data_IF_805284524892
#
_entry.id   IF_805284524892
#
_cell.length_a   1.000
_cell.length_b   1.000
_cell.length_c   1.000
_cell.angle_alpha   90.00
_cell.angle_beta   90.00
_cell.angle_gamma   90.00
#
_symmetry.space_group_name_H-M   'P 1'
#
loop_
_entity.id
_entity.type
_entity.pdbx_description
1 polymer ?
#
# COMPACT_ATOMS: atom_id res chain seq x y z
N UNK A 1 -2.01 -11.33 24.90
CA UNK A 1 -2.76 -11.82 23.44
C UNK A 1 -3.23 -11.34 22.09
N UNK A 2 -2.52 -11.92 21.11
CA UNK A 2 -3.70 -11.35 19.50
C UNK A 2 -5.04 -11.41 19.86
N UNK A 3 -5.99 -10.69 19.60
CA UNK A 3 -7.29 -10.51 19.19
C UNK A 3 -7.71 -10.49 17.94
N UNK A 4 -9.39 -11.06 17.41
CA UNK A 4 -9.50 -10.33 16.19
C UNK A 4 -9.83 -9.25 16.33
N UNK A 5 -10.50 -8.32 15.43
CA UNK A 5 -10.98 -7.06 14.66
C UNK A 5 -11.63 -7.66 13.57
N UNK A 6 -12.90 -7.22 13.44
CA UNK A 6 -14.04 -6.64 12.30
C UNK A 6 -13.31 -6.15 11.22
N UNK A 7 -13.38 -6.53 9.80
CA UNK A 7 -13.19 -5.22 8.76
C UNK A 7 -13.96 -4.77 8.66
N UNK A 8 -14.04 -3.13 7.94
CA UNK A 8 -14.91 -2.21 7.89
C UNK A 8 -16.13 -2.97 7.26
N UNK A 9 -16.02 -3.74 6.13
CA UNK A 9 -16.84 -4.25 5.16
C UNK A 9 -15.80 -5.40 4.72
N UNK A 10 -16.66 -6.03 3.90
CA UNK A 10 -16.51 -7.67 3.63
C UNK A 10 -14.86 -7.36 2.60
N UNK A 11 -15.16 -6.53 1.97
CA UNK A 11 -14.10 -6.56 1.28
C UNK A 11 -12.57 -5.46 1.60
N UNK A 12 -12.19 -5.39 2.78
CA UNK A 12 -11.65 -4.55 3.42
C UNK A 12 -10.14 -5.21 3.73
N UNK A 13 -9.59 -4.60 2.57
CA UNK A 13 -8.38 -5.44 2.98
C UNK A 13 -7.08 -4.70 3.78
N UNK A 14 -7.32 -3.13 3.70
CA UNK A 14 -6.60 -2.48 4.99
C UNK A 14 -6.49 -2.91 6.52
N UNK A 15 -7.64 -3.53 6.81
CA UNK A 15 -8.26 -3.31 8.23
C UNK A 15 -7.22 -4.43 9.10
N UNK A 16 -6.53 -4.46 9.45
CA UNK A 16 -6.12 -5.34 10.46
C UNK A 16 -6.68 -6.82 10.98
N UNK A 17 -6.81 -8.13 10.44
CA UNK A 17 -7.97 -9.00 11.09
C UNK A 17 -7.69 -9.05 12.72
N UNK A 18 -5.94 -9.37 13.11
CA UNK A 18 -5.14 -9.31 13.77
C UNK A 18 -4.90 -8.44 14.89
N UNK A 19 -4.95 -7.82 16.01
CA UNK A 19 -4.27 -7.02 16.85
C UNK A 19 -3.67 -7.25 18.32
N UNK A 20 -2.62 -6.65 18.54
CA UNK A 20 -2.09 -7.45 19.49
C UNK A 20 -1.66 -5.72 21.07
N UNK A 21 -1.50 -5.65 22.34
CA UNK A 21 -1.37 -5.11 22.87
C UNK A 21 -2.48 -3.61 22.91
N UNK A 22 -2.23 -2.35 24.04
CA UNK A 22 -2.86 -1.69 23.82
C UNK A 22 -1.81 -0.33 23.75
N UNK A 23 -2.82 0.96 23.59
CA UNK A 23 -2.24 1.96 23.45
C UNK A 23 -1.02 2.27 22.87
N UNK A 24 0.22 3.20 23.27
CA UNK A 24 1.39 3.38 21.95
C UNK A 24 1.80 1.85 21.68
N UNK A 25 1.64 0.41 22.09
CA UNK A 25 2.40 -0.50 21.41
C UNK A 25 1.40 -1.37 20.96
N UNK A 26 0.76 -0.64 20.49
CA UNK A 26 -0.79 -1.30 19.66
C UNK A 26 -0.46 -1.85 18.46
N UNK A 27 -0.67 -2.98 17.95
CA UNK A 27 0.36 -3.19 16.84
C UNK A 27 -1.28 -4.18 15.92
N UNK A 28 -0.72 -3.72 14.51
CA UNK A 28 -1.91 -5.10 13.85
C UNK A 28 -1.18 -5.56 13.12
N UNK A 29 -1.06 -7.17 12.34
CA UNK A 29 -0.72 -7.66 11.56
C UNK A 29 -1.59 -7.60 10.12
N UNK A 30 -0.38 -7.26 9.45
CA UNK A 30 -0.27 -7.50 7.62
C UNK A 30 -0.35 -8.97 7.55
N UNK A 31 -1.25 -9.21 6.87
CA UNK A 31 -1.20 -10.90 5.93
C UNK A 31 -0.90 -10.65 4.44
N UNK A 32 -0.74 -9.95 4.33
CA UNK A 32 -0.39 -9.57 2.91
C UNK A 32 1.07 -9.28 2.70
N UNK A 33 1.65 -10.33 3.82
CA UNK A 33 3.38 -10.02 3.79
C UNK A 33 3.54 -11.44 3.24
N UNK A 34 3.83 -12.23 2.24
CA UNK A 34 4.40 -13.31 2.80
C UNK A 34 5.66 -13.17 3.06
N UNK A 35 6.14 -14.84 3.61
CA UNK A 35 5.58 -15.95 3.87
C UNK A 35 4.61 -16.10 5.50
N UNK A 36 5.56 -15.51 6.01
CA UNK A 36 5.06 -14.73 7.68
C UNK A 36 3.61 -13.77 8.29
N UNK A 37 3.50 -13.14 7.64
CA UNK A 37 2.83 -11.82 7.41
C UNK A 37 4.17 -11.05 8.88
N UNK A 38 3.32 -9.65 8.73
CA UNK A 38 4.15 -8.49 9.75
C UNK A 38 3.05 -7.58 10.51
N UNK A 39 3.82 -8.19 12.05
CA UNK A 39 3.23 -6.86 13.04
C UNK A 39 3.77 -5.83 12.87
N UNK A 40 2.82 -4.74 13.02
CA UNK A 40 3.30 -3.10 12.50
C UNK A 40 2.57 -2.16 13.87
N UNK A 41 3.18 -1.37 14.30
CA UNK A 41 2.38 -0.49 15.38
C UNK A 41 1.44 0.29 14.23
N UNK A 42 0.69 0.25 15.33
CA UNK A 42 -0.72 1.33 14.62
C UNK A 42 -0.46 3.02 14.88
N UNK A 43 0.18 2.90 16.04
CA UNK A 43 0.08 4.53 17.01
C UNK A 43 1.02 5.09 16.01
N UNK A 44 2.35 4.82 15.79
CA UNK A 44 3.09 5.75 14.72
C UNK A 44 3.07 5.75 13.11
N UNK A 45 1.72 5.16 12.95
CA UNK A 45 1.18 5.46 11.36
C UNK A 45 2.22 3.70 10.43
N UNK A 46 3.08 3.27 10.95
CA UNK A 46 4.13 2.33 10.69
C UNK A 46 3.27 1.14 9.94
N UNK A 47 1.83 0.95 10.58
CA UNK A 47 1.06 0.08 9.70
C UNK A 47 0.43 0.96 8.25
N UNK A 48 0.27 2.08 8.61
CA UNK A 48 -0.42 2.54 7.53
C UNK A 48 0.85 2.95 6.42
N UNK A 49 1.74 3.64 6.50
CA UNK A 49 2.53 3.68 5.55
C UNK A 49 3.30 2.16 4.91
N UNK A 50 2.91 1.15 5.67
CA UNK A 50 3.18 -0.09 4.91
C UNK A 50 2.22 -0.76 4.03
N UNK A 51 0.92 -0.78 4.61
CA UNK A 51 -0.18 -0.91 3.59
C UNK A 51 -0.25 -0.25 2.27
N UNK A 52 -0.09 1.25 2.80
CA UNK A 52 -0.45 1.96 1.59
C UNK A 52 1.00 1.96 0.40
N UNK A 53 2.13 2.04 1.04
CA UNK A 53 3.67 2.36 -0.07
C UNK A 53 3.85 0.69 -0.30
N UNK A 54 3.51 -0.29 0.18
CA UNK A 54 4.61 -1.37 0.00
C UNK A 54 3.58 -2.44 -0.34
N UNK A 55 2.43 -2.11 -0.16
CA UNK A 55 0.83 -3.43 -0.85
C UNK A 55 0.33 -2.52 -1.61
N UNK A 56 0.47 -1.38 -1.68
CA UNK A 56 -0.29 -0.26 -2.49
C UNK A 56 -1.89 -0.17 -2.10
N UNK A 57 -2.16 -0.29 -0.45
CA UNK A 57 -3.61 -0.48 -0.36
C UNK A 57 -3.76 0.83 0.49
N UNK A 58 -4.84 1.09 -0.09
CA UNK A 58 -5.66 2.76 0.30
C UNK A 58 -6.04 2.28 1.31
N UNK A 59 -5.75 3.63 3.06
CA UNK A 59 -6.91 3.64 3.95
C UNK A 59 -8.03 3.55 4.04
N UNK A 60 -8.44 4.85 2.85
CA UNK A 60 -9.64 5.07 2.92
C UNK A 60 -10.69 3.92 2.40
N UNK A 61 -10.25 3.08 1.13
CA UNK A 61 -11.33 2.41 0.35
C UNK A 61 -11.09 0.91 1.25
N UNK A 62 -9.80 0.91 1.84
CA UNK A 62 -9.67 -1.13 2.05
C UNK A 62 -8.82 -1.85 0.89
N UNK A 63 -9.07 -0.86 -0.42
CA UNK A 63 -8.57 -1.68 -1.48
C UNK A 63 -7.06 -1.28 -1.95
N UNK A 64 -6.75 -2.35 -2.95
CA UNK A 64 -5.44 -1.61 -3.98
C UNK A 64 -5.84 -0.07 -4.04
N UNK A 65 -4.46 0.46 -4.70
CA UNK A 65 -4.70 1.39 -6.00
C UNK A 65 -5.13 1.08 -7.19
N UNK A 66 -5.52 1.65 -8.19
CA UNK A 66 -6.12 1.71 -9.11
C UNK A 66 -4.61 0.99 -9.91
N UNK A 67 -4.88 0.16 -10.96
CA UNK A 67 -3.00 0.32 -11.67
C UNK A 67 -3.13 1.04 -12.75
N UNK A 68 -2.30 1.53 -13.47
CA UNK A 68 -2.17 2.12 -14.27
C UNK A 68 -2.87 1.90 -15.50
N UNK A 69 -3.39 2.99 -16.32
CA UNK A 69 -4.03 2.36 -17.36
C UNK A 69 -3.21 1.87 -18.31
N UNK A 70 -1.94 2.50 -18.74
CA UNK A 70 -1.17 1.84 -19.79
C UNK A 70 0.57 2.01 -18.85
N UNK A 71 1.27 1.47 -18.96
CA UNK A 71 2.84 1.59 -18.55
C UNK A 71 4.00 1.36 -19.95
N UNK A 72 4.76 2.55 -19.86
CA UNK A 72 5.64 2.59 -20.97
C UNK A 72 7.17 2.33 -20.23
N UNK A 73 8.54 2.23 -20.71
CA UNK A 73 9.97 2.69 -20.38
C UNK A 73 9.78 3.96 -21.21
N UNK A 74 10.57 4.79 -19.80
CA UNK A 74 10.80 6.45 -20.46
C UNK A 74 12.26 5.62 -20.84
N UNK A 75 13.04 5.98 -22.22
CA UNK A 75 14.19 5.35 -22.66
C UNK A 75 15.46 7.12 -22.23
N UNK A 76 14.49 7.71 -21.39
CA UNK A 76 15.88 9.20 -21.63
C UNK A 76 16.18 8.89 -19.62
N UNK A 77 15.28 8.44 -18.96
CA UNK A 77 14.82 8.61 -17.24
C UNK A 77 15.57 7.11 -16.89
N UNK A 78 15.43 5.97 -17.62
CA UNK A 78 15.72 4.86 -17.23
C UNK A 78 14.16 4.28 -16.53
N UNK A 79 13.36 5.04 -16.10
CA UNK A 79 12.35 4.68 -15.14
C UNK A 79 10.98 4.09 -16.55
N UNK A 80 10.74 3.33 -15.67
CA UNK A 80 9.33 2.83 -16.16
C UNK A 80 8.06 3.40 -15.38
N UNK A 81 6.89 4.10 -16.27
CA UNK A 81 5.82 5.08 -15.89
C UNK A 81 4.79 4.67 -16.63
N UNK A 82 3.48 4.87 -15.64
CA UNK A 82 2.43 4.71 -15.75
C UNK A 82 1.52 5.77 -15.93
N UNK A 83 0.51 5.41 -16.83
CA UNK A 83 -0.95 6.76 -17.35
C UNK A 83 -1.88 6.46 -16.03
N UNK A 84 -1.84 7.37 -15.47
CA UNK A 84 -2.45 7.66 -14.65
C UNK A 84 -4.30 7.70 -14.95
N UNK A 85 -5.00 7.06 -14.24
CA UNK A 85 -6.64 7.11 -14.65
C UNK A 85 -7.32 8.49 -14.52
N UNK A 86 -6.78 8.94 -13.44
CA UNK A 86 -7.51 10.43 -12.63
C UNK A 86 -6.80 11.81 -13.40
N UNK A 87 -5.22 11.99 -13.46
CA UNK A 87 -4.56 13.14 -14.40
C UNK A 87 -4.47 13.00 -15.72
N UNK A 88 -4.64 11.70 -16.35
CA UNK A 88 -4.30 11.39 -17.71
C UNK A 88 -2.90 11.95 -17.77
N UNK A 89 -1.70 11.77 -16.94
CA UNK A 89 -0.35 11.97 -16.84
C UNK A 89 0.49 10.87 -16.80
N UNK A 90 1.79 10.31 -17.92
CA UNK A 90 2.34 9.41 -16.93
C UNK A 90 3.02 10.17 -16.45
N UNK A 91 2.86 9.51 -15.07
CA UNK A 91 4.09 9.23 -13.68
C UNK A 91 5.42 8.25 -13.59
N UNK A 92 6.46 8.40 -12.58
CA UNK A 92 6.83 7.24 -12.69
C UNK A 92 6.18 6.11 -11.51
N UNK A 93 6.44 4.94 -11.79
CA UNK A 93 5.87 3.57 -11.32
C UNK A 93 7.64 3.29 -10.34
N UNK A 94 8.66 2.89 -10.97
CA UNK A 94 10.05 2.15 -10.30
C UNK A 94 11.03 2.86 -10.90
N UNK A 95 11.87 2.88 -10.89
CA UNK A 95 13.32 2.69 -11.66
C UNK A 95 13.74 1.38 -12.24
N UNK A 96 14.31 1.17 -13.36
CA UNK A 96 14.35 -0.14 -13.62
C UNK A 96 15.88 -0.91 -12.69
N UNK A 97 15.93 -0.15 -12.18
CA UNK A 97 16.89 -1.33 -10.99
C UNK A 97 16.62 -1.42 -10.02
N UNK A 98 14.99 -0.76 -9.44
CA UNK A 98 14.67 -1.30 -7.89
C UNK A 98 13.04 -1.44 -9.02
N UNK A 99 12.45 -2.81 -8.82
CA UNK A 99 11.22 -3.39 -8.94
C UNK A 99 10.51 -3.44 -8.31
N UNK A 100 10.45 -2.13 -7.63
CA UNK A 100 8.95 -1.71 -6.59
C UNK A 100 7.95 -0.32 -7.17
N UNK A 101 6.55 -0.51 -6.55
CA UNK A 101 6.05 0.29 -6.64
C UNK A 101 5.41 1.56 -6.29
N UNK A 102 6.83 2.14 -5.48
CA UNK A 102 6.22 3.22 -4.17
C UNK A 102 6.41 4.26 -5.19
N UNK A 103 6.96 4.68 -6.25
CA UNK A 103 6.24 6.02 -6.61
C UNK A 103 5.00 5.79 -7.68
N UNK A 104 4.58 4.76 -7.82
CA UNK A 104 3.42 4.61 -8.18
C UNK A 104 2.19 5.08 -7.14
N UNK A 105 2.38 4.25 -5.89
CA UNK A 105 1.52 4.33 -4.97
C UNK A 105 1.34 5.42 -4.35
N UNK A 106 2.87 6.34 -4.69
CA UNK A 106 2.57 7.71 -3.90
C UNK A 106 1.90 9.07 -4.25
N UNK A 107 1.82 8.56 -5.85
CA UNK A 107 1.04 9.44 -6.78
C UNK A 107 -0.69 9.21 -6.33
N UNK A 108 -0.81 7.95 -6.69
CA UNK A 108 -1.95 7.39 -6.52
C UNK A 108 -2.84 7.49 -4.88
N UNK A 109 -2.19 7.34 -4.02
CA UNK A 109 -2.89 7.72 -2.94
C UNK A 109 -3.23 9.60 -2.84
N UNK A 110 -2.59 10.72 -3.79
CA UNK A 110 -2.57 11.91 -3.88
C UNK A 110 -3.93 11.78 -5.16
N UNK A 111 -3.99 11.09 -5.65
CA UNK A 111 -4.86 12.13 -6.93
C UNK A 111 -6.58 11.37 -6.39
#
# INVERSE_FOLDING_TARGET
>A
LPRRQKPRHEKDLYTPRWVRYTGQMKQGYCQSCQPVGKWLQLKNSAYWYHMQFFHGISSVSGQPFVPPLEKRINKDSEHMEGLCHQCLQFVPICNTKRRNNVLWYRHAHKV
#
